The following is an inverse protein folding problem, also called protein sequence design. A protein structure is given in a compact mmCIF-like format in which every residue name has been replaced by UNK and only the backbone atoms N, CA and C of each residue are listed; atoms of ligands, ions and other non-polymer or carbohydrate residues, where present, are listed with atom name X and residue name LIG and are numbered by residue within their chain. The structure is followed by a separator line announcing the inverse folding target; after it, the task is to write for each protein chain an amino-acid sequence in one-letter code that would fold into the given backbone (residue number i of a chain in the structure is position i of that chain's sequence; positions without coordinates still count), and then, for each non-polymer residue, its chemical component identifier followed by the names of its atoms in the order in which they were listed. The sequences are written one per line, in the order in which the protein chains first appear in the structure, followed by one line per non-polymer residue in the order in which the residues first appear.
data_IF_365339822896
#
_entry.id   IF_365339822896
#
_cell.length_a   1.000
_cell.length_b   1.000
_cell.length_c   1.000
_cell.angle_alpha   90.00
_cell.angle_beta   90.00
_cell.angle_gamma   90.00
#
_symmetry.space_group_name_H-M   'P 1'
#
loop_
_entity.id
_entity.type
_entity.pdbx_description
1 polymer ?
#
# COMPACT_ATOMS: atom_id res chain seq x y z
N UNK A 1 -0.50 -18.08 12.89
CA UNK A 1 0.62 -18.56 11.53
C UNK A 1 0.38 -17.60 10.57
N UNK A 2 1.25 -17.19 9.89
CA UNK A 2 1.84 -15.70 9.23
C UNK A 2 1.20 -16.87 7.91
N UNK A 3 0.62 -15.77 7.04
CA UNK A 3 0.26 -16.15 5.68
C UNK A 3 0.93 -15.30 5.07
N UNK A 4 2.21 -15.36 4.55
CA UNK A 4 2.86 -13.71 4.38
C UNK A 4 2.16 -13.66 2.58
N UNK A 5 1.75 -14.93 1.71
CA UNK A 5 1.76 -14.84 0.76
C UNK A 5 -0.09 -14.47 0.57
N UNK A 6 -0.70 -14.81 1.36
CA UNK A 6 -2.36 -14.25 1.65
C UNK A 6 -2.35 -13.00 2.31
N UNK A 7 -1.33 -12.54 2.88
CA UNK A 7 -1.25 -10.82 3.27
C UNK A 7 -0.24 -10.19 2.28
N UNK A 8 0.07 -10.70 1.41
CA UNK A 8 0.82 -9.94 -0.06
C UNK A 8 -0.27 -9.81 -0.98
N UNK A 9 -1.11 -8.86 -1.29
CA UNK A 9 -2.02 -9.11 -2.47
C UNK A 9 -1.23 -9.06 -3.52
N UNK A 10 -1.82 -9.68 -4.74
CA UNK A 10 -0.98 -9.49 -5.95
C UNK A 10 -1.22 -8.03 -6.33
N UNK A 11 -0.27 -7.41 -7.10
CA UNK A 11 -0.28 -6.98 -8.19
C UNK A 11 -1.04 -6.68 -9.44
N UNK A 12 -1.94 -5.85 -9.49
CA UNK A 12 -2.87 -6.18 -10.89
C UNK A 12 -1.99 -5.78 -12.28
N UNK A 13 -1.96 -6.79 -12.82
CA UNK A 13 -1.66 -6.56 -14.07
C UNK A 13 -1.86 -5.63 -14.96
N UNK A 14 -0.84 -4.73 -14.89
CA UNK A 14 -0.98 -3.50 -15.84
C UNK A 14 -1.20 -3.44 -17.20
N UNK A 15 -1.14 -4.79 -17.65
CA UNK A 15 -1.51 -4.51 -19.10
C UNK A 15 -3.00 -4.41 -19.37
N UNK A 16 -4.41 -4.99 -18.62
CA UNK A 16 -5.35 -5.05 -18.91
C UNK A 16 -5.78 -3.94 -18.14
N UNK A 17 -5.36 -3.14 -17.33
CA UNK A 17 -6.09 -2.07 -16.31
C UNK A 17 -5.68 -0.74 -16.70
N UNK A 18 -6.29 0.38 -17.09
CA UNK A 18 -6.57 1.58 -17.33
C UNK A 18 -5.35 2.00 -16.01
N UNK A 19 -4.59 3.13 -16.27
CA UNK A 19 -3.51 3.83 -14.73
C UNK A 19 -4.90 4.59 -14.45
N UNK A 20 -5.81 5.01 -14.28
CA UNK A 20 -6.50 5.44 -13.77
C UNK A 20 -7.34 4.64 -12.69
N UNK A 21 -7.57 3.41 -13.30
CA UNK A 21 -8.22 2.58 -12.04
C UNK A 21 -6.84 1.92 -11.14
N UNK A 22 -5.98 2.13 -11.62
CA UNK A 22 -5.00 1.59 -10.75
C UNK A 22 -4.76 2.19 -9.54
N UNK A 23 -4.70 3.58 -10.46
CA UNK A 23 -3.73 4.52 -9.73
C UNK A 23 -4.81 5.84 -9.25
N UNK A 24 -4.84 5.82 -7.64
CA UNK A 24 -5.82 6.83 -7.61
C UNK A 24 -4.81 8.15 -6.49
N UNK A 25 -5.55 9.40 -6.59
CA UNK A 25 -4.96 10.76 -5.69
C UNK A 25 -4.83 9.91 -3.81
N UNK A 26 -4.70 10.50 -3.40
CA UNK A 26 -4.75 10.45 -2.18
C UNK A 26 -5.72 11.99 -1.47
N UNK A 27 -6.62 11.23 -0.36
CA UNK A 27 -7.44 12.11 -0.34
C UNK A 27 -7.18 12.64 1.24
N UNK A 28 -7.20 13.39 1.70
CA UNK A 28 -7.51 13.72 3.15
C UNK A 28 -8.76 14.31 3.56
N UNK A 29 -9.24 14.27 5.02
CA UNK A 29 -10.32 15.21 5.61
C UNK A 29 -9.88 15.73 6.93
N UNK A 30 -9.92 16.82 7.35
CA UNK A 30 -9.59 17.52 8.09
C UNK A 30 -10.86 17.02 9.30
N UNK A 31 -10.72 17.12 10.66
CA UNK A 31 -11.88 16.62 11.47
C UNK A 31 -11.11 17.84 12.68
N UNK A 32 -12.45 18.21 12.73
CA UNK A 32 -12.28 19.20 13.66
C UNK A 32 -11.61 20.81 13.76
N UNK A 33 -10.92 21.00 14.90
CA UNK A 33 -10.10 21.75 15.34
C UNK A 33 -8.46 21.64 15.35
N UNK A 34 -8.30 20.86 15.35
CA UNK A 34 -6.94 20.20 15.03
C UNK A 34 -6.05 20.14 14.17
N UNK A 35 -5.01 20.91 13.72
CA UNK A 35 -4.22 21.61 13.19
C UNK A 35 -3.18 20.53 12.28
N UNK A 36 -3.16 19.47 12.96
CA UNK A 36 -2.30 18.30 12.82
C UNK A 36 -2.72 17.12 12.24
N UNK A 37 -4.05 16.83 12.49
CA UNK A 37 -4.77 15.63 12.35
C UNK A 37 -5.93 15.67 10.98
N UNK A 38 -5.62 14.60 10.16
CA UNK A 38 -6.38 14.62 9.21
C UNK A 38 -6.40 13.41 8.88
N UNK A 39 -7.68 13.06 8.36
CA UNK A 39 -8.12 11.53 8.23
C UNK A 39 -7.55 11.15 6.73
N UNK A 40 -7.00 10.15 6.46
CA UNK A 40 -6.75 9.33 5.37
C UNK A 40 -8.37 8.98 5.66
N UNK A 41 -8.78 8.86 3.35
CA UNK A 41 -9.93 8.79 3.15
C UNK A 41 -9.97 7.21 2.19
N UNK A 42 -10.78 6.49 2.46
CA UNK A 42 -10.86 5.40 1.79
C UNK A 42 -10.79 5.34 0.16
N UNK A 43 -9.77 4.94 -0.43
CA UNK A 43 -9.68 4.75 -1.63
C UNK A 43 -11.11 4.74 -2.76
N UNK A 44 -12.23 3.90 -2.36
CA UNK A 44 -13.20 3.25 -2.60
C UNK A 44 -14.46 3.81 -2.39
N UNK A 45 -14.59 4.22 -1.17
CA UNK A 45 -16.05 4.63 -1.00
C UNK A 45 -15.88 6.01 -0.02
N UNK A 46 -14.92 6.50 0.18
CA UNK A 46 -14.24 7.85 0.57
C UNK A 46 -14.38 7.90 2.21
N UNK A 47 -14.60 6.56 3.13
CA UNK A 47 -14.77 6.51 4.22
C UNK A 47 -13.36 7.02 4.86
N UNK A 48 -13.35 7.53 6.03
CA UNK A 48 -12.03 7.69 6.88
C UNK A 48 -12.19 6.41 7.72
N UNK A 49 -12.70 5.20 7.68
CA UNK A 49 -12.49 4.40 9.02
C UNK A 49 -11.64 3.26 8.48
N UNK A 50 -10.14 3.81 8.07
CA UNK A 50 -9.09 2.72 7.53
C UNK A 50 -8.57 2.36 8.70
N UNK A 51 -7.89 0.90 8.39
CA UNK A 51 -7.20 0.20 9.23
C UNK A 51 -5.68 -0.12 8.69
N UNK A 52 -4.83 0.38 8.89
CA UNK A 52 -3.54 -0.18 8.28
C UNK A 52 -3.37 -1.85 8.57
N UNK A 53 -2.73 -2.92 7.69
CA UNK A 53 -2.65 -3.92 7.84
C UNK A 53 -1.03 -3.79 7.40
N UNK A 54 -0.73 -4.86 6.70
CA UNK A 54 0.70 -5.10 6.69
C UNK A 54 1.40 -3.97 5.94
N UNK A 55 2.57 -3.23 6.07
CA UNK A 55 3.47 -2.61 6.03
C UNK A 55 4.65 -3.31 5.23
N UNK A 56 5.08 -2.89 4.23
CA UNK A 56 6.22 -3.43 3.36
C UNK A 56 7.02 -2.44 3.19
N UNK A 57 8.50 -2.32 3.38
CA UNK A 57 9.96 -1.63 2.87
C UNK A 57 10.39 -2.00 2.66
N UNK A 58 10.66 -1.59 0.93
CA UNK A 58 11.77 -1.45 0.03
C UNK A 58 13.13 -0.71 0.49
N UNK A 59 14.28 -1.64 0.31
CA UNK A 59 15.02 -0.95 0.62
C UNK A 59 16.08 -1.43 -0.64
N UNK A 60 16.52 -0.25 -1.32
CA UNK A 60 17.42 -0.63 -2.40
C UNK A 60 18.31 0.33 -2.63
N UNK A 61 19.38 0.27 -3.21
CA UNK A 61 20.45 1.11 -4.01
C UNK A 61 19.79 1.68 -5.39
N UNK A 62 20.21 2.69 -5.69
CA UNK A 62 19.59 3.29 -6.94
C UNK A 62 19.92 2.66 -8.18
N UNK A 63 18.80 2.53 -8.93
CA UNK A 63 18.58 1.29 -9.81
C UNK A 63 18.92 -0.05 -10.14
N UNK A 64 19.39 -0.25 -9.02
CA UNK A 64 19.32 -2.00 -8.84
C UNK A 64 18.39 -2.40 -8.72
N UNK A 65 18.08 -3.66 -9.39
CA UNK A 65 16.97 -4.36 -9.69
C UNK A 65 16.77 -5.46 -8.54
N UNK A 66 17.54 -5.64 -7.88
CA UNK A 66 17.28 -6.35 -6.89
C UNK A 66 17.94 -5.28 -5.36
N UNK A 67 16.89 -5.95 -4.36
CA UNK A 67 16.90 -5.05 -2.57
C UNK A 67 16.40 -5.87 -1.56
N UNK A 68 16.01 -5.35 -0.45
CA UNK A 68 15.78 -5.68 0.17
C UNK A 68 13.68 -5.43 0.59
N UNK A 69 13.20 -6.58 0.77
CA UNK A 69 11.93 -6.25 1.28
C UNK A 69 11.39 -6.58 2.55
N UNK A 70 10.80 -5.93 3.49
CA UNK A 70 10.70 -6.24 5.15
C UNK A 70 9.45 -5.84 5.19
N UNK A 71 8.77 -6.54 5.61
CA UNK A 71 7.32 -7.19 5.86
C UNK A 71 6.83 -6.79 7.26
N UNK A 72 6.18 -6.11 7.81
CA UNK A 72 5.54 -6.27 9.13
C UNK A 72 4.37 -6.16 9.11
N UNK A 73 3.94 -7.19 9.85
CA UNK A 73 1.92 -7.66 10.32
C UNK A 73 2.16 -7.51 11.65
N UNK A 74 1.06 -8.37 11.85
CA UNK A 74 0.25 -8.36 13.21
C UNK A 74 1.06 -9.57 13.81
N UNK A 75 1.41 -10.55 12.86
CA UNK A 75 2.37 -11.89 13.71
C UNK A 75 3.63 -11.97 13.89
N UNK A 76 3.91 -10.71 13.48
CA UNK A 76 5.60 -10.28 13.24
C UNK A 76 6.37 -9.49 12.02
N UNK A 77 7.53 -9.94 11.96
CA UNK A 77 8.41 -9.23 10.83
C UNK A 77 8.91 -10.39 9.68
N UNK A 78 9.73 -10.12 8.65
CA UNK A 78 10.89 -10.93 8.05
C UNK A 78 10.91 -9.79 7.16
N UNK A 79 12.65 -10.11 6.67
CA UNK A 79 13.25 -9.43 5.52
C UNK A 79 13.80 -10.41 4.67
N UNK A 80 13.76 -9.93 3.33
CA UNK A 80 14.46 -11.22 2.38
C UNK A 80 14.50 -10.53 1.00
N UNK A 81 15.45 -10.84 0.37
CA UNK A 81 15.99 -9.80 -1.06
C UNK A 81 14.57 -10.41 -1.67
N UNK A 82 14.54 -9.68 -2.80
CA UNK A 82 13.12 -9.60 -3.50
C UNK A 82 13.94 -8.56 -5.10
N UNK A 83 13.29 -8.87 -5.96
CA UNK A 83 13.47 -8.72 -7.39
C UNK A 83 12.55 -6.75 -7.38
N UNK A 84 12.04 -6.47 -6.37
CA UNK A 84 11.45 -5.26 -6.33
C UNK A 84 10.42 -4.53 -6.99
N UNK A 85 9.56 -5.64 -7.77
CA UNK A 85 8.99 -5.83 -8.16
C UNK A 85 7.72 -4.71 -8.27
N UNK A 86 7.43 -4.99 -6.64
CA UNK A 86 6.28 -5.04 -5.83
C UNK A 86 6.41 -3.13 -5.24
N UNK A 87 7.94 -2.73 -5.72
CA UNK A 87 8.42 -1.87 -4.94
C UNK A 87 7.82 -0.39 -5.69
N UNK A 88 6.78 0.45 -5.16
CA UNK A 88 6.33 1.53 -5.93
C UNK A 88 7.19 2.49 -6.45
N UNK A 89 7.86 2.44 -6.14
CA UNK A 89 9.50 3.09 -6.50
C UNK A 89 10.62 2.42 -8.15
N UNK A 90 10.68 3.15 -8.92
CA UNK A 90 11.18 2.83 -9.77
C UNK A 90 12.33 2.52 -9.67
N UNK A 91 13.18 3.47 -8.79
CA UNK A 91 14.78 3.46 -8.84
C UNK A 91 15.10 3.47 -7.35
N UNK A 92 14.25 3.30 -6.48
CA UNK A 92 14.81 3.65 -4.84
C UNK A 92 14.17 2.99 -4.22
N UNK A 93 14.21 3.37 -2.88
CA UNK A 93 13.35 3.04 -1.72
C UNK A 93 11.71 3.42 -2.08
N UNK A 94 10.97 2.00 -1.61
CA UNK A 94 9.58 2.23 -1.28
C UNK A 94 8.62 2.02 0.07
N UNK A 95 7.53 2.66 0.00
CA UNK A 95 6.78 1.95 1.22
C UNK A 95 5.13 1.30 0.34
N UNK A 96 5.07 0.27 1.24
CA UNK A 96 3.69 0.11 0.81
C UNK A 96 2.94 -0.52 1.78
N UNK A 97 2.28 0.26 2.39
CA UNK A 97 0.92 -0.09 3.25
C UNK A 97 -0.57 -0.37 2.93
N UNK A 98 -0.77 -1.87 3.19
CA UNK A 98 -2.02 -2.73 3.22
C UNK A 98 -3.27 -1.50 4.17
N UNK A 99 -4.26 -1.00 3.39
CA UNK A 99 -5.44 -1.06 4.36
C UNK A 99 -6.51 -1.86 4.42
N UNK A 100 -7.19 -1.92 5.60
CA UNK A 100 -8.75 -2.39 5.73
C UNK A 100 -9.76 -1.36 6.07
N UNK A 101 -10.92 -1.34 5.14
CA UNK A 101 -12.07 -0.11 5.44
C UNK A 101 -12.82 -1.63 5.84
N UNK A 102 -13.65 -0.29 6.92
CA UNK A 102 -14.65 -1.05 8.05
C UNK A 102 -15.81 -1.21 6.97
N UNK A 103 -16.13 0.45 6.25
CA UNK A 103 -17.13 0.24 5.29
C UNK A 103 -17.51 -0.60 4.62
N UNK A 104 -16.50 -0.37 3.51
CA UNK A 104 -16.22 -1.73 2.58
C UNK A 104 -16.32 -3.07 2.68
N UNK A 105 -15.00 -3.52 4.01
CA UNK A 105 -15.22 -4.86 4.55
C UNK A 105 -16.59 -5.35 4.74
N UNK A 106 -17.39 -4.89 5.07
CA UNK A 106 -18.62 -5.41 5.96
C UNK A 106 -18.82 -6.74 4.98
N UNK A 107 -18.85 -7.85 5.33
CA UNK A 107 -19.52 -9.37 4.30
C UNK A 107 -18.20 -9.72 3.58
N UNK A 108 -16.52 -9.08 3.37
CA UNK A 108 -16.01 -9.77 2.88
C UNK A 108 -14.91 -10.34 4.40
N UNK A 109 -14.00 -10.95 3.73
CA UNK A 109 -12.98 -11.71 4.70
C UNK A 109 -12.55 -10.42 5.08
N UNK A 110 -11.51 -11.28 6.53
CA UNK A 110 -10.65 -10.25 7.03
C UNK A 110 -9.38 -9.53 6.62
N UNK A 111 -9.08 -10.55 5.68
CA UNK A 111 -7.42 -9.75 4.69
C UNK A 111 -7.94 -9.09 3.64
N UNK A 112 -9.23 -8.64 3.38
CA UNK A 112 -9.65 -7.90 2.57
C UNK A 112 -8.94 -6.69 2.36
N UNK A 113 -8.14 -6.44 1.00
CA UNK A 113 -7.64 -4.74 1.02
C UNK A 113 -8.16 -3.79 -0.03
N UNK A 114 -8.94 -2.67 0.63
CA UNK A 114 -8.88 -1.98 -0.31
C UNK A 114 -8.27 -0.95 -0.96
N UNK A 115 -6.94 -0.87 -0.59
CA UNK A 115 -6.07 -0.49 -1.23
C UNK A 115 -4.69 -0.32 -0.77
N UNK A 116 -3.56 -0.21 -1.58
CA UNK A 116 -2.77 0.23 -1.13
C UNK A 116 -1.87 1.50 -1.24
N UNK A 117 -1.55 2.24 -0.18
CA UNK A 117 -0.86 3.60 0.43
C UNK A 117 0.65 3.36 -0.11
N UNK A 118 0.80 3.94 -1.41
CA UNK A 118 2.50 3.83 -1.80
C UNK A 118 3.18 4.94 -1.15
N UNK A 119 4.37 4.73 -0.94
CA UNK A 119 5.27 5.97 -0.79
C UNK A 119 5.82 6.09 -1.60
N UNK A 120 6.61 6.72 -2.72
CA UNK A 120 8.00 6.51 -3.50
C UNK A 120 8.70 7.67 -3.71
N UNK A 121 9.91 7.47 -4.31
CA UNK A 121 11.03 8.55 -3.96
C UNK A 121 11.46 8.60 -5.66
N UNK A 122 11.51 9.68 -6.25
CA UNK A 122 11.82 10.19 -7.70
C UNK A 122 12.52 11.53 -7.66
N UNK A 123 13.37 11.47 -8.17
CA UNK A 123 14.96 12.47 -7.80
C UNK A 123 14.53 13.87 -6.59
N UNK A 124 14.51 12.71 -5.53
CA UNK A 124 14.79 13.77 -4.56
C UNK A 124 13.20 13.82 -4.23
N UNK A 125 11.84 13.90 -4.46
CA UNK A 125 11.01 13.51 -4.63
C UNK A 125 9.82 12.92 -3.78
N UNK A 126 9.06 13.00 -3.13
CA UNK A 126 9.07 12.02 -1.84
C UNK A 126 6.84 12.06 -2.77
N UNK A 127 6.72 10.71 -3.11
CA UNK A 127 5.12 11.09 -4.04
C UNK A 127 4.15 10.17 -2.92
N UNK A 128 3.26 10.28 -2.65
CA UNK A 128 2.28 9.06 -2.58
C UNK A 128 0.81 9.44 -3.25
N UNK A 129 0.43 7.90 -3.60
CA UNK A 129 -0.88 7.57 -3.80
C UNK A 129 -1.26 6.36 -3.43
N UNK A 130 -2.56 5.86 -3.95
CA UNK A 130 -2.82 4.68 -3.76
C UNK A 130 -3.03 3.72 -4.96
N UNK A 131 -2.56 2.39 -4.94
CA UNK A 131 -2.74 1.41 -5.64
C UNK A 131 -3.83 0.22 -5.02
N UNK A 132 -4.52 -0.18 -6.92
CA UNK A 132 -5.31 -1.25 -6.29
C UNK A 132 -4.54 -2.43 -6.48
N UNK A 133 -5.43 -3.50 -5.64
CA UNK A 133 -4.77 -4.61 -5.32
C UNK A 133 -5.99 -5.58 -5.68
N UNK A 134 -5.10 -7.46 -6.24
CA UNK A 134 -6.44 -8.41 -6.49
C UNK A 134 -6.61 -8.79 -5.08
N UNK A 135 -7.49 -9.38 -4.46
CA UNK A 135 -8.10 -9.77 -3.44
C UNK A 135 -8.70 -11.37 -3.76
N UNK A 136 -8.30 -12.01 -4.67
CA UNK A 136 -8.46 -13.23 -4.81
C UNK A 136 -7.24 -14.47 -4.10
#
# INVERSE_FOLDING_TARGET
MIKSATLRPHVLNLKNIPMDELLKPVEIERVGDDPYWHDLCCPSCGEIFLHHRAVRVFNRDQDEEIGLETVVFEEGSHTHVSPCCDNPSLRRHGVVIDFYCEHCGEGRPEDHVVGQLCISQHKGHTGIFWRAVDNQ
#
